data_IF_633652784591
#
_entry.id   IF_633652784591
#
_cell.length_a   1.000
_cell.length_b   1.000
_cell.length_c   1.000
_cell.angle_alpha   90.00
_cell.angle_beta   90.00
_cell.angle_gamma   90.00
#
_symmetry.space_group_name_H-M   'P 1'
#
loop_
_entity.id
_entity.type
_entity.pdbx_description
1 polymer ?
#
# COMPACT_ATOMS: atom_id res chain seq x y z
N UNK A 1 -0.99 -14.20 -12.60
CA UNK A 1 0.12 -13.18 -11.76
C UNK A 1 1.28 -13.99 -11.33
N UNK A 2 1.18 -15.01 -10.11
CA UNK A 2 2.55 -15.80 -9.86
C UNK A 2 3.38 -16.08 -11.85
N UNK A 3 2.76 -16.91 -11.99
CA UNK A 3 3.63 -17.61 -13.61
C UNK A 3 3.97 -16.79 -14.50
N UNK A 4 3.45 -15.27 -14.52
CA UNK A 4 3.38 -14.73 -15.36
C UNK A 4 4.26 -13.44 -14.75
N UNK A 5 4.73 -12.97 -13.66
CA UNK A 5 6.01 -12.46 -12.75
C UNK A 5 7.31 -13.59 -13.24
N UNK A 6 6.87 -15.01 -12.83
CA UNK A 6 8.06 -15.75 -12.97
C UNK A 6 8.25 -15.90 -14.31
N UNK A 7 7.80 -15.51 -15.62
CA UNK A 7 7.68 -16.18 -17.01
C UNK A 7 8.89 -14.80 -17.55
N UNK A 8 8.32 -13.34 -16.52
CA UNK A 8 8.70 -12.14 -17.31
C UNK A 8 10.21 -12.53 -16.20
N UNK A 9 10.59 -12.25 -15.22
CA UNK A 9 11.82 -12.40 -13.84
C UNK A 9 12.90 -13.15 -14.73
N UNK A 10 12.28 -14.52 -14.98
CA UNK A 10 13.28 -15.31 -16.38
C UNK A 10 13.44 -14.77 -16.88
N UNK A 11 13.15 -14.21 -18.01
CA UNK A 11 13.03 -13.98 -19.06
C UNK A 11 14.00 -12.98 -19.08
N UNK A 12 13.91 -12.02 -18.22
CA UNK A 12 14.81 -10.93 -18.79
C UNK A 12 16.85 -11.09 -17.87
N UNK A 13 16.10 -11.71 -16.86
CA UNK A 13 17.39 -12.70 -16.69
C UNK A 13 18.08 -13.31 -17.43
N UNK A 14 17.73 -13.77 -18.14
CA UNK A 14 18.03 -14.58 -19.31
C UNK A 14 18.93 -13.90 -20.33
N UNK A 15 18.14 -13.18 -20.57
CA UNK A 15 18.07 -11.86 -21.69
C UNK A 15 19.36 -11.07 -21.45
N UNK A 16 19.44 -9.92 -19.99
CA UNK A 16 20.42 -10.12 -19.41
C UNK A 16 22.02 -10.42 -19.16
N UNK A 17 21.72 -11.87 -19.02
CA UNK A 17 23.03 -12.66 -18.84
C UNK A 17 23.46 -13.10 -20.20
N UNK A 18 22.65 -13.14 -20.97
CA UNK A 18 22.93 -13.13 -22.30
C UNK A 18 23.71 -12.31 -23.04
N UNK A 19 23.36 -11.17 -23.22
CA UNK A 19 24.09 -9.74 -23.19
C UNK A 19 25.22 -9.41 -22.84
N UNK A 20 25.45 -10.06 -21.09
CA UNK A 20 26.53 -9.89 -20.83
C UNK A 20 27.59 -10.96 -20.72
N UNK A 21 27.33 -12.42 -21.14
CA UNK A 21 28.36 -13.46 -21.60
C UNK A 21 28.49 -12.89 -22.92
N UNK A 22 27.86 -12.21 -24.14
CA UNK A 22 28.29 -11.89 -25.51
C UNK A 22 29.25 -10.53 -25.09
N UNK A 23 29.08 -9.81 -24.51
CA UNK A 23 30.34 -8.55 -24.16
C UNK A 23 31.63 -8.92 -23.29
N UNK A 24 31.25 -10.00 -22.65
CA UNK A 24 32.39 -10.57 -22.00
C UNK A 24 33.24 -11.53 -22.80
N UNK A 25 32.67 -12.25 -23.26
CA UNK A 25 33.65 -13.01 -24.45
C UNK A 25 34.00 -12.35 -25.50
N UNK A 26 33.67 -10.96 -25.99
CA UNK A 26 34.30 -10.41 -26.88
C UNK A 26 35.18 -9.37 -26.43
N UNK A 27 34.99 -9.20 -25.24
CA UNK A 27 36.32 -8.39 -24.41
C UNK A 27 37.42 -9.13 -24.23
N UNK A 28 37.09 -10.39 -23.78
CA UNK A 28 37.77 -11.52 -23.57
C UNK A 28 39.03 -11.92 -25.16
N UNK A 29 38.57 -12.33 -26.08
CA UNK A 29 39.04 -12.15 -27.31
C UNK A 29 40.01 -11.03 -27.30
N UNK A 30 39.48 -9.55 -27.65
CA UNK A 30 39.87 -8.47 -27.41
C UNK A 30 41.43 -8.07 -26.54
N UNK A 31 41.05 -8.20 -24.92
CA UNK A 31 42.37 -8.22 -24.45
C UNK A 31 43.29 -9.33 -24.89
N UNK A 32 43.01 -10.94 -25.20
CA UNK A 32 43.78 -12.09 -25.77
C UNK A 32 44.39 -11.24 -26.65
N UNK A 33 43.99 -10.94 -27.71
CA UNK A 33 44.77 -10.01 -29.04
C UNK A 33 45.42 -8.76 -28.72
N UNK A 34 45.36 -8.28 -27.49
CA UNK A 34 46.60 -7.04 -27.00
C UNK A 34 47.39 -7.82 -26.46
N UNK A 35 47.49 -8.85 -25.96
CA UNK A 35 48.67 -9.46 -25.14
C UNK A 35 49.27 -10.28 -25.98
N UNK A 36 48.66 -11.16 -26.67
CA UNK A 36 49.81 -11.65 -28.08
C UNK A 36 50.53 -10.78 -28.54
N UNK A 37 49.65 -9.61 -29.21
CA UNK A 37 50.47 -8.42 -30.20
C UNK A 37 51.67 -7.80 -29.09
N UNK A 38 51.33 -7.47 -27.74
CA UNK A 38 52.54 -6.89 -26.70
C UNK A 38 54.08 -7.76 -26.98
N UNK A 39 53.35 -9.49 -26.38
CA UNK A 39 54.23 -10.39 -26.54
C UNK A 39 55.19 -10.42 -27.86
N UNK A 40 54.47 -10.45 -29.00
CA UNK A 40 55.20 -10.33 -30.52
C UNK A 40 56.45 -9.21 -30.09
N UNK A 41 56.10 -7.97 -29.49
CA UNK A 41 56.74 -6.73 -29.03
C UNK A 41 58.19 -6.82 -28.17
N UNK A 42 57.69 -7.17 -27.60
CA UNK A 42 58.67 -8.31 -26.44
C UNK A 42 59.71 -9.18 -26.77
N UNK A 43 59.22 -10.04 -27.32
CA UNK A 43 59.88 -10.89 -28.01
C UNK A 43 61.06 -10.40 -28.92
N UNK A 44 60.54 -9.69 -30.13
CA UNK A 44 61.72 -8.63 -30.56
C UNK A 44 62.54 -7.87 -30.03
N UNK A 45 62.01 -7.22 -29.09
CA UNK A 45 63.11 -6.77 -28.03
C UNK A 45 63.97 -7.29 -27.73
N UNK A 46 63.58 -8.56 -27.06
CA UNK A 46 64.79 -9.08 -26.21
C UNK A 46 65.49 -9.95 -27.47
N UNK A 47 65.29 -10.31 -28.44
CA UNK A 47 65.99 -10.53 -29.90
C UNK A 47 67.12 -9.71 -29.90
N UNK A 48 66.59 -8.18 -30.42
CA UNK A 48 67.77 -7.26 -30.29
C UNK A 48 68.48 -7.20 -29.39
N UNK A 49 68.21 -6.97 -28.02
CA UNK A 49 69.34 -6.99 -26.80
C UNK A 49 70.07 -8.19 -26.97
N UNK A 50 69.94 -9.06 -27.12
CA UNK A 50 70.90 -10.67 -26.85
C UNK A 50 71.75 -10.65 -28.43
N UNK A 51 70.93 -10.31 -29.72
CA UNK A 51 71.92 -10.74 -30.85
C UNK A 51 72.46 -9.57 -31.48
N UNK A 52 71.88 -8.18 -31.44
CA UNK A 52 72.85 -7.31 -32.28
C UNK A 52 74.00 -6.71 -32.02
N UNK A 53 74.54 -6.90 -30.89
CA UNK A 53 75.64 -6.76 -30.80
C UNK A 53 76.71 -8.31 -30.98
N UNK A 54 76.49 -8.80 -30.56
CA UNK A 54 77.28 -10.21 -31.46
C UNK A 54 76.94 -10.35 -32.85
N UNK A 55 76.06 -10.26 -33.22
CA UNK A 55 75.94 -9.71 -34.85
C UNK A 55 76.81 -9.09 -35.38
N UNK A 56 77.32 -7.86 -34.66
CA UNK A 56 77.98 -6.72 -35.01
C UNK A 56 79.18 -7.32 -35.44
N UNK A 57 79.87 -8.09 -34.55
CA UNK A 57 81.29 -8.46 -34.70
C UNK A 57 81.61 -9.67 -36.03
N UNK A 58 80.30 -10.26 -36.17
CA UNK A 58 79.86 -11.10 -37.15
C UNK A 58 79.79 -10.95 -38.35
N UNK A 59 79.96 -9.99 -39.40
CA UNK A 59 80.13 -9.02 -40.85
C UNK A 59 80.92 -9.83 -42.01
N UNK A 60 81.35 -10.42 -41.15
CA UNK A 60 82.46 -11.37 -42.83
C UNK A 60 82.12 -13.11 -42.96
N UNK A 61 80.79 -13.42 -42.59
CA UNK A 61 80.58 -14.53 -42.99
C UNK A 61 80.04 -14.75 -44.18
N UNK A 62 80.28 -15.62 -45.22
CA UNK A 62 80.11 -15.49 -46.55
C UNK A 62 79.34 -16.72 -46.39
N UNK A 63 78.03 -16.88 -45.60
CA UNK A 63 77.34 -19.01 -45.53
C UNK A 63 75.67 -18.56 -45.50
N UNK A 64 75.36 -19.88 -45.10
CA UNK A 64 73.93 -19.70 -44.57
C UNK A 64 73.54 -19.10 -43.76
N UNK A 65 72.52 -19.10 -43.21
CA UNK A 65 71.14 -18.14 -42.15
C UNK A 65 71.90 -19.10 -40.86
N UNK A 66 72.14 -18.35 -39.88
CA UNK A 66 72.36 -19.15 -38.84
C UNK A 66 70.83 -19.31 -38.09
N UNK A 67 70.36 -20.84 -37.75
CA UNK A 67 69.34 -21.41 -37.03
C UNK A 67 68.88 -21.69 -36.17
N UNK A 68 68.57 -20.99 -35.43
CA UNK A 68 67.90 -21.19 -34.24
C UNK A 68 66.96 -22.04 -34.02
N UNK A 69 67.41 -23.37 -33.59
CA UNK A 69 65.97 -24.48 -33.06
C UNK A 69 65.37 -24.78 -31.68
N UNK A 70 63.93 -24.04 -32.11
CA UNK A 70 62.95 -24.54 -31.41
C UNK A 70 62.80 -25.36 -30.53
N UNK A 71 61.59 -25.14 -28.99
CA UNK A 71 61.02 -27.06 -29.12
C UNK A 71 59.47 -27.07 -30.12
N UNK A 72 59.62 -27.94 -30.13
CA UNK A 72 58.65 -28.38 -31.30
C UNK A 72 57.49 -29.66 -30.95
N UNK A 73 57.36 -29.61 -29.01
CA UNK A 73 56.52 -30.75 -28.91
C UNK A 73 55.09 -30.70 -29.06
N UNK A 74 54.49 -31.55 -29.24
CA UNK A 74 52.98 -31.20 -29.51
C UNK A 74 52.50 -31.50 -28.14
N UNK A 75 51.77 -30.80 -27.47
CA UNK A 75 50.89 -31.38 -26.36
C UNK A 75 49.37 -31.71 -26.46
N UNK A 76 48.77 -32.37 -25.61
CA UNK A 76 46.62 -32.33 -25.75
C UNK A 76 46.80 -32.43 -24.39
N UNK A 77 45.65 -31.58 -24.08
CA UNK A 77 45.47 -30.98 -22.39
C UNK A 77 45.61 -29.63 -22.36
N UNK A 78 44.34 -29.79 -20.95
CA UNK A 78 43.69 -28.56 -20.39
C UNK A 78 44.36 -28.69 -18.83
N UNK A 79 44.57 -27.31 -18.70
CA UNK A 79 45.20 -27.38 -16.90
C UNK A 79 46.87 -27.08 -16.85
N UNK A 80 46.92 -27.65 -15.37
CA UNK A 80 48.17 -27.76 -14.83
C UNK A 80 49.12 -29.10 -14.90
N UNK A 81 48.27 -29.70 -15.65
CA UNK A 81 49.31 -30.97 -16.42
C UNK A 81 49.83 -30.39 -17.57
N UNK A 82 49.68 -29.39 -17.91
CA UNK A 82 50.79 -28.88 -19.01
C UNK A 82 52.11 -28.32 -18.39
N UNK A 83 52.31 -28.08 -17.32
CA UNK A 83 53.45 -28.03 -16.56
C UNK A 83 54.97 -29.15 -15.65
N UNK A 84 55.06 -29.48 -17.11
CA UNK A 84 56.57 -30.25 -16.90
C UNK A 84 57.68 -30.64 -17.44
N UNK A 85 58.69 -29.83 -16.50
CA UNK A 85 60.18 -29.86 -16.25
C UNK A 85 61.05 -29.50 -17.81
N UNK A 86 60.58 -29.52 -18.94
CA UNK A 86 60.77 -28.87 -20.40
C UNK A 86 59.97 -27.86 -21.16
N UNK A 87 59.14 -27.14 -20.89
CA UNK A 87 58.32 -26.49 -21.77
C UNK A 87 56.97 -26.72 -21.48
N UNK A 88 56.48 -24.94 -22.14
CA UNK A 88 54.41 -25.32 -22.36
C UNK A 88 54.18 -25.74 -23.47
N UNK A 89 52.69 -26.27 -23.92
CA UNK A 89 51.84 -26.67 -24.93
C UNK A 89 51.99 -25.09 -26.03
N UNK A 90 51.93 -24.31 -25.23
CA UNK A 90 51.76 -23.09 -25.95
C UNK A 90 53.22 -22.28 -26.17
N UNK A 91 54.55 -23.16 -26.39
CA UNK A 91 55.78 -22.34 -26.36
C UNK A 91 55.98 -22.86 -27.90
N UNK A 92 55.14 -23.31 -28.81
CA UNK A 92 55.26 -23.61 -29.99
C UNK A 92 54.91 -22.59 -31.16
N UNK A 93 56.55 -22.25 -31.89
CA UNK A 93 56.20 -21.68 -32.77
C UNK A 93 55.54 -19.55 -33.05
N UNK A 94 56.65 -19.58 -32.04
CA UNK A 94 57.39 -18.16 -32.75
C UNK A 94 57.98 -17.95 -33.56
N UNK A 95 58.17 -17.38 -35.10
CA UNK A 95 59.02 -16.92 -36.02
C UNK A 95 60.01 -15.88 -35.84
N UNK A 96 61.30 -16.00 -36.06
CA UNK A 96 61.90 -15.00 -35.39
C UNK A 96 62.73 -14.72 -37.40
N UNK A 97 63.36 -14.08 -37.53
CA UNK A 97 63.90 -13.26 -38.34
C UNK A 97 64.85 -12.09 -38.35
N UNK A 98 66.42 -12.25 -38.31
CA UNK A 98 66.83 -10.78 -38.30
C UNK A 98 67.81 -10.89 -40.00
N UNK A 99 67.53 -9.34 -40.47
CA UNK A 99 67.95 -9.32 -41.75
C UNK A 99 68.89 -8.30 -41.94
N UNK A 100 69.95 -8.11 -42.49
CA UNK A 100 70.98 -7.08 -42.81
C UNK A 100 70.29 -5.63 -43.47
N UNK A 101 71.38 -5.04 -43.30
CA UNK A 101 71.38 -3.61 -43.92
C UNK A 101 71.15 -3.92 -46.05
N UNK A 102 71.34 -5.16 -46.29
CA UNK A 102 71.46 -5.02 -47.85
C UNK A 102 70.11 -6.39 -47.78
N UNK A 103 69.36 -6.21 -47.16
CA UNK A 103 68.53 -7.37 -46.87
C UNK A 103 68.47 -8.88 -47.41
N UNK A 104 70.02 -9.15 -46.17
CA UNK A 104 70.11 -10.31 -46.01
C UNK A 104 69.89 -10.74 -45.10
N UNK A 105 69.19 -12.32 -45.29
CA UNK A 105 69.36 -13.22 -43.74
C UNK A 105 70.11 -13.41 -43.31
N UNK A 106 69.98 -13.02 -41.95
CA UNK A 106 71.27 -13.56 -41.08
C UNK A 106 71.31 -14.19 -40.04
N UNK A 107 69.66 -14.33 -39.56
CA UNK A 107 69.59 -15.41 -38.78
C UNK A 107 67.81 -15.67 -38.76
N UNK A 108 67.50 -17.25 -38.42
CA UNK A 108 66.43 -17.49 -38.69
C UNK A 108 66.09 -18.43 -37.36
N UNK A 109 64.68 -18.59 -36.84
CA UNK A 109 64.38 -20.04 -36.25
C UNK A 109 63.84 -20.82 -37.02
N UNK A 110 63.95 -22.11 -36.83
CA UNK A 110 63.83 -22.84 -37.92
C UNK A 110 62.22 -23.58 -37.96
N UNK A 111 61.23 -22.54 -37.01
CA UNK A 111 59.86 -22.60 -37.73
C UNK A 111 59.43 -20.92 -38.32
N UNK A 112 60.96 -20.11 -38.83
CA UNK A 112 60.46 -18.83 -39.98
C UNK A 112 60.55 -19.79 -41.24
N UNK A 113 60.43 -19.31 -42.08
CA UNK A 113 60.50 -19.30 -43.55
C UNK A 113 61.76 -18.80 -43.98
N UNK A 114 62.54 -19.02 -45.38
CA UNK A 114 63.52 -18.16 -45.80
C UNK A 114 63.22 -17.28 -46.60
N UNK A 115 62.18 -16.88 -46.81
CA UNK A 115 61.45 -15.01 -47.29
C UNK A 115 60.95 -14.70 -46.14
N UNK A 116 61.04 -13.21 -46.59
CA UNK A 116 60.73 -12.73 -45.17
C UNK A 116 59.46 -12.45 -44.78
N UNK A 117 59.30 -12.78 -43.49
CA UNK A 117 57.78 -12.94 -42.67
C UNK A 117 57.01 -11.75 -42.90
N UNK A 118 57.43 -10.29 -43.05
CA UNK A 118 56.93 -9.28 -43.59
C UNK A 118 57.24 -8.46 -44.51
N UNK A 119 57.02 -7.36 -45.05
CA UNK A 119 57.87 -6.44 -45.96
C UNK A 119 58.86 -5.92 -44.84
N UNK A 120 59.60 -5.46 -45.30
CA UNK A 120 60.89 -4.75 -44.42
C UNK A 120 60.65 -2.93 -43.68
N UNK A 121 59.21 -2.86 -43.46
CA UNK A 121 58.62 -1.94 -42.77
C UNK A 121 58.59 -1.81 -41.34
N UNK A 122 58.91 -0.94 -40.65
CA UNK A 122 58.51 -1.06 -39.17
C UNK A 122 57.20 -1.24 -38.67
N UNK A 123 56.71 -2.31 -37.62
CA UNK A 123 55.25 -1.78 -37.10
C UNK A 123 54.72 -3.33 -37.25
N UNK A 124 53.41 -3.44 -37.12
CA UNK A 124 52.63 -4.88 -37.35
C UNK A 124 52.03 -5.15 -38.81
N UNK A 125 52.41 -6.57 -38.96
CA UNK A 125 51.88 -7.11 -40.43
C UNK A 125 50.95 -8.19 -40.08
N UNK A 126 50.43 -8.70 -41.27
CA UNK A 126 49.86 -10.07 -41.12
C UNK A 126 49.20 -10.38 -42.35
N UNK A 127 50.74 -10.66 -42.62
CA UNK A 127 50.63 -11.88 -43.97
C UNK A 127 50.14 -13.22 -44.16
N UNK A 128 49.95 -13.67 -45.32
CA UNK A 128 49.88 -15.41 -45.78
C UNK A 128 51.03 -15.93 -46.31
N UNK A 129 51.34 -16.99 -45.58
CA UNK A 129 52.67 -17.28 -46.11
C UNK A 129 52.29 -18.81 -46.17
N UNK A 130 52.30 -19.35 -46.94
CA UNK A 130 52.21 -21.24 -47.29
C UNK A 130 50.80 -21.62 -46.72
N UNK A 131 49.82 -20.17 -46.93
CA UNK A 131 48.16 -20.72 -46.71
C UNK A 131 47.90 -20.32 -45.19
N UNK A 132 49.06 -20.01 -44.59
CA UNK A 132 48.98 -19.52 -42.92
C UNK A 132 48.87 -18.12 -43.06
N UNK A 133 48.04 -17.94 -42.20
CA UNK A 133 47.78 -16.50 -41.47
C UNK A 133 48.65 -16.14 -40.44
N UNK A 134 49.49 -14.96 -40.41
CA UNK A 134 50.50 -14.70 -39.79
C UNK A 134 49.98 -13.10 -39.15
N UNK A 135 50.89 -13.11 -38.01
CA UNK A 135 50.72 -12.18 -36.99
C UNK A 135 52.29 -11.93 -36.94
N UNK A 136 52.79 -10.48 -37.65
CA UNK A 136 54.12 -10.35 -37.36
C UNK A 136 54.67 -9.10 -36.69
N UNK A 137 55.56 -8.48 -36.42
CA UNK A 137 56.38 -7.07 -35.79
C UNK A 137 58.17 -7.44 -36.63
N UNK A 138 57.86 -5.83 -36.89
CA UNK A 138 58.92 -5.74 -37.26
C UNK A 138 59.41 -4.45 -36.62
N UNK A 139 60.81 -4.27 -36.53
CA UNK A 139 61.58 -3.01 -35.80
C UNK A 139 62.84 -3.37 -36.87
N UNK A 140 63.37 -1.94 -36.63
CA UNK A 140 64.57 -1.60 -37.43
C UNK A 140 65.77 -0.91 -36.70
N UNK A 141 66.66 -1.40 -36.72
CA UNK A 141 67.69 -0.85 -34.78
C UNK A 141 68.96 0.31 -36.03
N UNK A 142 69.58 1.13 -34.91
CA UNK A 142 70.13 2.09 -35.14
C UNK A 142 71.41 1.93 -36.24
N UNK A 143 71.64 0.92 -36.12
CA UNK A 143 72.58 -0.53 -36.97
C UNK A 143 71.96 -0.45 -38.50
N UNK A 144 70.84 -0.33 -38.43
CA UNK A 144 70.15 -0.40 -40.06
C UNK A 144 69.61 -2.07 -40.15
N UNK A 145 69.62 -2.88 -39.25
CA UNK A 145 69.26 -4.19 -39.40
C UNK A 145 67.88 -4.15 -39.32
N UNK A 146 66.81 -5.70 -39.49
CA UNK A 146 65.76 -5.40 -39.05
C UNK A 146 65.28 -6.93 -38.59
N UNK A 147 64.70 -6.68 -37.62
CA UNK A 147 64.41 -7.82 -36.75
C UNK A 147 62.76 -7.88 -37.11
N UNK A 148 62.20 -8.89 -36.99
CA UNK A 148 60.84 -9.24 -37.36
C UNK A 148 60.62 -10.67 -36.24
N UNK A 149 59.68 -10.52 -35.39
CA UNK A 149 58.56 -11.61 -35.38
C UNK A 149 57.74 -12.18 -35.91
N UNK A 150 57.56 -13.42 -35.46
CA UNK A 150 55.83 -13.75 -36.09
C UNK A 150 55.46 -14.75 -35.27
N UNK A 151 53.78 -14.83 -35.32
CA UNK A 151 53.32 -15.95 -34.66
C UNK A 151 52.02 -16.42 -35.46
N UNK A 152 51.34 -17.65 -35.49
CA UNK A 152 50.33 -17.83 -36.49
C UNK A 152 49.29 -17.41 -36.35
N UNK A 153 47.91 -17.14 -36.79
CA UNK A 153 46.84 -16.51 -36.29
C UNK A 153 45.72 -17.48 -35.91
N UNK A 154 46.00 -18.56 -36.19
CA UNK A 154 45.32 -19.91 -35.82
C UNK A 154 45.66 -20.49 -34.61
N UNK A 155 46.90 -20.58 -33.66
CA UNK A 155 46.93 -20.73 -32.58
C UNK A 155 46.34 -19.24 -31.64
N UNK A 156 46.69 -18.25 -32.13
CA UNK A 156 46.21 -17.04 -31.46
C UNK A 156 44.48 -17.25 -31.23
N UNK A 157 44.00 -17.79 -32.67
CA UNK A 157 42.52 -17.28 -32.16
C UNK A 157 41.78 -18.99 -31.22
N UNK A 158 42.44 -20.02 -30.93
CA UNK A 158 42.47 -21.21 -30.62
C UNK A 158 42.56 -20.52 -28.98
N UNK A 159 43.50 -20.28 -28.63
CA UNK A 159 43.76 -19.78 -27.59
C UNK A 159 43.25 -18.91 -26.75
N UNK A 160 42.95 -17.42 -27.90
CA UNK A 160 41.83 -17.02 -27.42
C UNK A 160 40.21 -17.16 -26.79
N UNK A 161 39.76 -18.02 -27.71
CA UNK A 161 38.87 -18.85 -27.44
C UNK A 161 38.65 -19.48 -26.01
N UNK A 162 39.90 -20.00 -26.00
CA UNK A 162 39.65 -20.92 -24.71
C UNK A 162 40.13 -19.89 -23.46
N UNK A 163 40.64 -18.76 -23.30
CA UNK A 163 40.69 -17.70 -22.57
C UNK A 163 39.08 -17.05 -22.56
N UNK A 164 38.43 -16.73 -23.60
CA UNK A 164 37.24 -15.92 -23.70
C UNK A 164 36.01 -17.08 -22.87
N UNK A 165 36.10 -18.58 -23.55
CA UNK A 165 35.07 -18.93 -22.37
C UNK A 165 35.79 -19.69 -21.70
N UNK A 166 36.72 -19.38 -20.41
CA UNK A 166 36.45 -19.71 -18.99
C UNK A 166 35.71 -18.54 -18.79
N UNK A 167 35.51 -17.38 -19.22
CA UNK A 167 34.73 -16.43 -18.38
C UNK A 167 33.00 -16.87 -18.74
N UNK A 168 32.84 -17.44 -19.46
CA UNK A 168 31.54 -18.05 -19.78
C UNK A 168 31.00 -19.44 -18.39
N UNK A 169 31.89 -19.36 -18.00
CA UNK A 169 31.67 -20.93 -17.14
C UNK A 169 31.00 -20.03 -15.61
N UNK A 170 31.29 -19.02 -15.17
CA UNK A 170 30.98 -18.45 -13.51
C UNK A 170 29.54 -18.21 -14.26
N UNK A 171 29.29 -17.74 -15.25
CA UNK A 171 28.11 -16.89 -16.18
C UNK A 171 27.30 -17.93 -16.01
N UNK A 172 27.23 -19.52 -16.79
CA UNK A 172 26.73 -20.45 -16.90
C UNK A 172 26.05 -21.20 -15.52
N UNK A 173 26.55 -20.81 -14.57
CA UNK A 173 26.25 -21.21 -13.16
C UNK A 173 25.80 -20.53 -11.80
N UNK A 174 25.73 -19.22 -12.70
CA UNK A 174 24.86 -18.00 -12.03
C UNK A 174 23.78 -17.88 -12.57
N UNK A 175 23.18 -18.02 -13.54
CA UNK A 175 22.18 -18.44 -13.99
C UNK A 175 21.13 -19.48 -13.25
N UNK A 176 21.52 -20.96 -12.80
CA UNK A 176 20.44 -21.68 -12.37
C UNK A 176 20.50 -21.06 -10.95
N UNK A 177 21.43 -20.68 -9.95
CA UNK A 177 21.39 -20.27 -9.11
C UNK A 177 20.37 -18.94 -8.85
N UNK A 178 20.77 -17.86 -9.73
CA UNK A 178 19.38 -16.85 -9.63
C UNK A 178 18.23 -17.25 -9.79
N UNK A 179 17.74 -18.13 -10.61
CA UNK A 179 16.52 -18.49 -11.38
C UNK A 179 16.36 -19.21 -9.76
N UNK A 180 16.85 -20.29 -9.01
CA UNK A 180 16.34 -20.72 -7.87
C UNK A 180 15.78 -19.53 -7.16
N UNK A 181 16.83 -18.82 -6.70
CA UNK A 181 16.39 -17.91 -5.91
C UNK A 181 15.20 -16.87 -5.99
N UNK A 182 15.08 -16.81 -7.47
CA UNK A 182 14.13 -15.85 -8.15
C UNK A 182 12.30 -17.05 -7.83
N UNK A 183 12.82 -18.03 -7.92
CA UNK A 183 11.78 -18.54 -7.72
C UNK A 183 11.25 -19.00 -6.29
N UNK A 184 11.78 -19.35 -5.62
CA UNK A 184 11.76 -19.48 -4.46
C UNK A 184 11.01 -18.57 -3.57
N UNK A 185 11.91 -17.01 -3.77
CA UNK A 185 11.26 -15.66 -3.89
C UNK A 185 9.73 -15.52 -4.12
N UNK A 186 9.78 -15.40 -5.19
CA UNK A 186 8.18 -15.28 -5.77
C UNK A 186 7.19 -15.97 -5.16
N UNK A 187 7.83 -17.28 -4.97
CA UNK A 187 7.21 -18.82 -4.68
C UNK A 187 6.66 -18.05 -3.37
N UNK A 188 7.50 -17.27 -2.54
CA UNK A 188 7.06 -17.34 -1.00
C UNK A 188 6.43 -16.28 -0.55
N UNK A 189 6.32 -15.08 -1.28
CA UNK A 189 5.57 -13.75 -1.64
C UNK A 189 4.11 -14.31 -1.97
N UNK A 190 4.20 -14.12 -3.24
CA UNK A 190 2.82 -15.13 -3.87
C UNK A 190 2.19 -16.12 -3.09
N UNK A 191 2.34 -16.69 -1.99
CA UNK A 191 1.82 -17.74 -1.43
C UNK A 191 1.10 -17.34 0.14
N UNK A 192 1.89 -16.41 0.78
CA UNK A 192 1.48 -15.71 2.30
C UNK A 192 -0.12 -14.72 0.80
N UNK A 193 0.58 -13.86 -0.01
CA UNK A 193 -0.87 -13.16 -0.73
C UNK A 193 -2.48 -14.15 -0.68
N UNK A 194 -2.34 -15.30 -1.22
CA UNK A 194 -2.83 -16.18 -1.37
C UNK A 194 -3.74 -16.30 -0.04
N UNK A 195 -2.85 -16.94 0.80
CA UNK A 195 -3.81 -17.03 1.90
C UNK A 195 -4.24 -16.23 2.52
N UNK A 196 -4.27 -14.93 2.55
CA UNK A 196 -4.55 -13.73 2.78
C UNK A 196 -6.06 -13.26 2.37
N UNK A 197 -5.87 -13.95 0.94
CA UNK A 197 -7.13 -13.99 0.20
C UNK A 197 -8.08 -15.21 0.30
N UNK A 198 -7.74 -16.21 0.19
CA UNK A 198 -8.56 -17.58 0.54
C UNK A 198 -9.47 -17.15 2.33
N UNK A 199 -8.26 -16.57 3.42
CA UNK A 199 -8.66 -16.32 4.84
C UNK A 199 -10.15 -14.78 4.34
N UNK A 200 -10.14 -14.01 3.47
CA UNK A 200 -11.03 -13.41 3.22
C UNK A 200 -12.44 -14.15 2.54
N UNK A 201 -12.08 -15.28 1.67
CA UNK A 201 -13.01 -15.25 1.01
C UNK A 201 -14.05 -16.67 1.37
N UNK A 202 -13.05 -17.39 2.18
CA UNK A 202 -14.26 -18.78 3.30
C UNK A 202 -14.83 -18.10 4.42
N UNK A 203 -15.04 -16.66 5.19
CA UNK A 203 -14.68 -16.12 6.48
C UNK A 203 -16.39 -16.02 6.58
N UNK A 204 -17.12 -16.76 6.87
CA UNK A 204 -18.77 -16.67 7.21
C UNK A 204 -18.98 -14.95 7.40
N UNK A 205 -19.92 -15.02 7.42
CA UNK A 205 -20.69 -13.41 7.67
C UNK A 205 -20.85 -13.19 8.85
N UNK A 206 -21.13 -14.53 9.61
CA UNK A 206 -21.44 -14.14 11.35
C UNK A 206 -20.36 -13.94 11.94
N UNK A 207 -18.86 -14.67 11.88
CA UNK A 207 -18.10 -14.43 12.30
C UNK A 207 -16.70 -13.34 12.05
N UNK A 208 -16.52 -12.28 12.11
CA UNK A 208 -15.81 -11.62 11.80
C UNK A 208 -14.91 -11.31 12.46
N UNK A 209 -14.17 -12.26 13.00
CA UNK A 209 -12.65 -12.31 13.66
C UNK A 209 -11.84 -11.81 12.74
N UNK A 210 -10.47 -10.61 13.23
CA UNK A 210 -9.81 -9.99 13.20
C UNK A 210 -8.54 -10.92 11.92
N UNK A 211 -8.21 -10.22 10.64
CA UNK A 211 -7.34 -11.09 10.21
C UNK A 211 -6.03 -11.43 11.14
N UNK A 212 -5.25 -12.28 11.22
CA UNK A 212 -4.02 -12.57 11.55
C UNK A 212 -2.78 -12.17 11.08
N UNK A 213 -2.26 -11.48 11.51
CA UNK A 213 -0.95 -10.76 10.95
C UNK A 213 0.20 -11.79 11.07
N UNK A 214 0.51 -12.45 11.46
CA UNK A 214 1.51 -13.80 12.29
C UNK A 214 2.24 -14.15 10.72
N UNK A 215 1.09 -14.33 9.56
CA UNK A 215 1.86 -14.98 8.07
C UNK A 215 2.17 -13.70 7.16
N UNK A 216 1.87 -12.68 7.69
CA UNK A 216 1.56 -11.55 6.35
C UNK A 216 3.18 -10.87 6.42
N UNK A 217 3.48 -10.21 5.09
CA UNK A 217 4.40 -9.63 4.82
C UNK A 217 4.29 -8.12 5.00
N UNK A 218 5.98 -7.48 5.52
CA UNK A 218 5.33 -6.45 6.72
C UNK A 218 4.45 -4.93 4.96
N UNK A 219 4.98 -5.50 4.10
CA UNK A 219 4.70 -4.89 2.88
C UNK A 219 3.25 -4.52 2.99
N UNK A 220 2.43 -5.64 3.30
CA UNK A 220 0.86 -5.92 2.98
C UNK A 220 0.41 -5.86 4.57
N UNK A 221 0.79 -5.17 5.34
CA UNK A 221 0.21 -5.10 7.26
C UNK A 221 -0.60 -3.96 6.76
N UNK A 222 -0.18 -3.09 5.83
CA UNK A 222 -1.23 -1.52 5.69
C UNK A 222 -2.68 -2.09 4.87
N UNK A 223 -2.51 -2.94 4.27
CA UNK A 223 -3.88 -3.61 3.87
C UNK A 223 -4.55 -4.33 5.05
N UNK A 224 -4.12 -5.17 5.40
CA UNK A 224 -4.54 -5.62 6.22
C UNK A 224 -5.09 -4.93 7.88
N UNK A 225 -4.48 -4.07 8.03
CA UNK A 225 -4.99 -2.83 8.89
C UNK A 225 -6.32 -2.61 8.31
N UNK A 226 -6.52 -2.00 7.39
CA UNK A 226 -7.84 -1.68 6.79
C UNK A 226 -8.55 -2.08 6.69
N UNK A 227 -8.62 -3.39 6.06
CA UNK A 227 -9.32 -4.32 5.81
C UNK A 227 -10.17 -4.88 7.50
N UNK A 228 -9.34 -4.82 8.41
CA UNK A 228 -9.16 -5.22 9.67
C UNK A 228 -10.57 -4.01 10.27
N UNK A 229 -9.94 -2.73 10.05
CA UNK A 229 -10.92 -1.17 10.24
C UNK A 229 -11.85 -0.97 9.91
N UNK A 230 -12.11 -1.57 8.39
CA UNK A 230 -13.49 -1.75 7.31
C UNK A 230 -14.33 -2.42 8.42
N UNK A 231 -13.59 -4.26 8.04
CA UNK A 231 -14.82 -5.11 9.22
C UNK A 231 -15.10 -4.77 10.41
N UNK A 232 -14.72 -4.11 11.49
CA UNK A 232 -14.69 -3.85 12.95
C UNK A 232 -15.81 -2.17 12.73
N UNK A 233 -15.91 -1.54 11.58
CA UNK A 233 -16.95 -0.58 11.69
C UNK A 233 -18.28 -1.25 10.75
N UNK A 234 -18.06 -2.04 10.12
CA UNK A 234 -19.32 -3.12 9.53
C UNK A 234 -19.88 -3.68 10.53
N UNK A 235 -19.35 -4.31 11.19
CA UNK A 235 -20.08 -5.13 12.44
C UNK A 235 -20.40 -4.20 13.25
N UNK A 236 -19.90 -3.51 14.31
CA UNK A 236 -20.59 -2.22 14.75
C UNK A 236 -21.67 -1.66 14.11
N UNK A 237 -21.66 -1.14 12.93
CA UNK A 237 -22.62 -1.15 12.33
C UNK A 237 -24.01 -1.73 12.50
N UNK A 238 -23.41 -2.94 11.56
CA UNK A 238 -25.05 -4.18 11.30
C UNK A 238 -25.29 -4.54 13.06
N UNK A 239 -24.38 -4.89 14.12
CA UNK A 239 -24.74 -5.12 15.63
C UNK A 239 -25.70 -4.21 16.63
N UNK A 240 -25.23 -2.32 15.75
CA UNK A 240 -26.74 -1.28 15.97
C UNK A 240 -27.66 -1.83 15.11
N UNK A 241 -27.73 -1.85 13.75
CA UNK A 241 -29.35 -2.33 13.09
C UNK A 241 -29.98 -3.60 13.63
N UNK A 242 -28.98 -4.46 14.19
CA UNK A 242 -29.90 -5.54 14.91
C UNK A 242 -30.69 -5.19 15.73
N UNK A 243 -29.76 -4.84 17.29
CA UNK A 243 -30.43 -4.09 17.95
C UNK A 243 -31.39 -2.97 17.80
N UNK A 244 -31.40 -2.30 16.62
CA UNK A 244 -32.89 -1.80 16.51
C UNK A 244 -33.98 -2.00 16.32
N UNK A 245 -33.56 -2.88 15.33
CA UNK A 245 -34.56 -4.22 14.64
C UNK A 245 -35.38 -4.86 16.26
N UNK A 246 -34.61 -5.49 17.04
CA UNK A 246 -35.20 -6.49 17.92
C UNK A 246 -35.90 -5.18 18.75
N UNK A 247 -35.30 -4.23 19.17
CA UNK A 247 -36.18 -3.26 20.11
C UNK A 247 -37.34 -2.43 19.63
N UNK A 248 -37.47 -2.21 18.14
CA UNK A 248 -38.57 -1.97 17.81
C UNK A 248 -39.70 -3.13 17.79
N UNK A 249 -39.17 -4.27 17.36
CA UNK A 249 -40.04 -5.21 17.54
C UNK A 249 -40.76 -5.67 18.82
N UNK A 250 -40.12 -5.34 19.97
CA UNK A 250 -40.38 -5.62 21.71
C UNK A 250 -41.15 -4.22 21.55
N UNK A 251 -41.47 -3.52 21.57
CA UNK A 251 -41.39 -2.20 21.20
C UNK A 251 -43.15 -1.78 20.69
N UNK A 252 -43.48 -2.50 19.72
CA UNK A 252 -44.65 -2.89 19.01
C UNK A 252 -45.25 -3.82 19.33
N UNK A 253 -44.90 -4.67 19.98
CA UNK A 253 -45.66 -5.76 20.42
C UNK A 253 -46.68 -5.57 22.00
N UNK A 254 -46.17 -4.62 22.39
CA UNK A 254 -46.73 -4.47 23.83
C UNK A 254 -48.12 -3.44 23.30
N UNK A 255 -48.50 -2.30 22.49
CA UNK A 255 -49.71 -1.59 22.14
C UNK A 255 -50.44 -2.73 21.35
N UNK A 256 -49.88 -3.17 20.68
CA UNK A 256 -50.60 -4.42 19.61
C UNK A 256 -51.27 -5.26 20.68
N UNK A 257 -50.81 -5.80 21.49
CA UNK A 257 -51.29 -6.50 22.70
C UNK A 257 -52.42 -5.94 23.28
N UNK A 258 -52.02 -4.55 23.37
CA UNK A 258 -52.71 -3.89 23.96
C UNK A 258 -54.32 -3.70 23.44
N UNK A 259 -53.82 -3.17 22.38
CA UNK A 259 -54.89 -3.26 20.93
C UNK A 259 -55.95 -4.19 20.97
N UNK A 260 -55.28 -5.47 21.01
CA UNK A 260 -55.72 -6.99 20.48
C UNK A 260 -57.29 -7.30 22.49
N UNK A 261 -56.64 -6.70 23.30
CA UNK A 261 -57.18 -6.71 24.51
C UNK A 261 -58.51 -6.05 24.70
N UNK A 262 -58.15 -4.37 23.99
CA UNK A 262 -59.35 -3.29 24.17
C UNK A 262 -60.40 -3.85 22.94
N UNK A 263 -59.94 -4.75 22.00
CA UNK A 263 -60.78 -4.80 20.74
C UNK A 263 -61.74 -5.78 21.34
N UNK A 264 -61.12 -6.69 22.14
CA UNK A 264 -61.99 -8.22 22.75
C UNK A 264 -63.13 -7.18 23.42
N UNK A 265 -62.50 -6.32 24.58
CA UNK A 265 -63.30 -6.13 25.47
C UNK A 265 -64.62 -5.25 24.63
N UNK A 266 -64.46 -4.42 24.12
CA UNK A 266 -65.53 -3.87 22.70
C UNK A 266 -66.37 -5.02 22.21
N UNK A 267 -66.44 -6.03 21.91
CA UNK A 267 -66.68 -7.27 21.64
C UNK A 267 -67.41 -7.40 22.88
N UNK A 268 -66.95 -7.76 23.89
CA UNK A 268 -67.53 -8.39 24.89
C UNK A 268 -68.40 -8.25 25.87
N UNK A 269 -68.32 -6.10 26.17
CA UNK A 269 -69.03 -5.72 26.78
C UNK A 269 -70.00 -5.95 26.45
N UNK A 270 -70.94 -6.04 28.33
CA UNK A 270 -72.50 -6.66 28.05
C UNK A 270 -73.21 -5.18 27.86
N UNK A 271 -72.81 -3.87 28.74
CA UNK A 271 -73.44 -2.67 28.41
C UNK A 271 -73.03 -1.40 28.01
N UNK A 272 -73.72 -0.22 27.67
CA UNK A 272 -73.14 0.72 26.65
C UNK A 272 -72.04 1.19 27.44
N UNK A 273 -71.98 1.37 28.21
CA UNK A 273 -71.09 2.51 28.79
C UNK A 273 -69.45 1.59 29.40
N UNK A 274 -69.43 0.39 29.52
CA UNK A 274 -68.19 -0.48 29.18
C UNK A 274 -67.98 -0.84 27.86
N UNK A 275 -68.57 -0.75 26.82
CA UNK A 275 -68.50 -0.89 25.46
C UNK A 275 -67.66 0.53 25.01
N UNK A 276 -68.45 1.85 25.29
CA UNK A 276 -67.56 3.39 25.20
C UNK A 276 -66.54 3.32 25.64
N UNK A 277 -66.22 3.19 27.18
CA UNK A 277 -64.95 2.88 28.13
C UNK A 277 -63.75 2.27 26.96
N UNK A 278 -64.12 0.77 26.49
CA UNK A 278 -63.03 0.01 25.71
C UNK A 278 -62.96 0.66 24.53
N UNK A 279 -63.57 1.38 23.80
CA UNK A 279 -63.65 2.30 22.72
C UNK A 279 -62.58 3.45 22.96
N UNK A 280 -62.81 4.37 23.58
CA UNK A 280 -61.58 4.86 24.17
C UNK A 280 -60.48 4.87 24.40
N UNK A 281 -60.03 3.45 25.17
CA UNK A 281 -58.83 2.90 25.01
C UNK A 281 -58.12 2.28 24.33
N UNK A 282 -59.19 1.94 23.24
CA UNK A 282 -58.82 1.48 21.89
C UNK A 282 -57.98 2.49 20.96
N UNK A 283 -58.81 3.62 21.11
CA UNK A 283 -58.71 4.75 20.26
C UNK A 283 -57.16 5.52 20.97
N UNK A 284 -57.08 5.26 21.81
CA UNK A 284 -55.80 5.62 22.91
C UNK A 284 -54.87 4.74 22.54
N UNK A 285 -54.68 3.76 22.12
CA UNK A 285 -53.91 2.72 21.54
C UNK A 285 -53.17 2.63 20.27
N UNK A 286 -54.47 3.03 19.56
CA UNK A 286 -53.96 3.68 17.79
C UNK A 286 -53.10 4.88 17.93
N UNK A 287 -53.54 5.71 18.86
CA UNK A 287 -52.62 7.31 18.87
C UNK A 287 -51.26 7.11 19.70
N UNK A 288 -51.43 6.07 20.46
CA UNK A 288 -49.63 5.19 20.76
C UNK A 288 -48.86 4.63 20.09
N UNK A 289 -49.49 3.79 18.98
CA UNK A 289 -49.08 3.20 18.23
C UNK A 289 -48.53 4.39 16.69
N UNK A 290 -49.48 4.68 16.45
CA UNK A 290 -49.18 5.94 15.84
C UNK A 290 -47.74 6.69 15.85
N UNK A 291 -48.00 7.37 17.10
CA UNK A 291 -46.54 8.21 17.82
C UNK A 291 -45.31 7.20 17.86
N UNK A 292 -45.51 6.28 17.87
CA UNK A 292 -44.07 5.27 18.12
C UNK A 292 -43.63 5.18 16.73
N UNK A 293 -44.26 4.61 15.76
CA UNK A 293 -44.24 4.70 13.82
C UNK A 293 -43.63 5.81 13.93
N UNK A 294 -43.92 7.01 14.02
CA UNK A 294 -43.55 8.45 14.10
C UNK A 294 -42.26 8.45 14.32
N UNK A 295 -42.02 8.12 15.69
CA UNK A 295 -40.67 8.16 16.38
C UNK A 295 -39.65 7.41 15.36
N UNK A 296 -39.81 5.91 15.32
CA UNK A 296 -38.86 4.89 14.58
C UNK A 296 -38.85 5.42 13.17
N UNK A 297 -39.75 6.38 12.50
CA UNK A 297 -39.11 6.80 11.30
C UNK A 297 -38.31 8.11 11.27
N UNK A 298 -38.50 8.94 12.56
CA UNK A 298 -37.94 10.24 12.48
C UNK A 298 -36.44 9.81 12.89
N UNK A 299 -36.32 8.62 13.36
CA UNK A 299 -34.95 7.81 14.44
C UNK A 299 -34.42 7.15 12.83
N UNK A 300 -35.07 6.41 12.49
CA UNK A 300 -34.51 5.88 10.74
C UNK A 300 -33.80 6.55 10.14
N UNK A 301 -34.63 8.11 9.47
CA UNK A 301 -34.31 9.39 9.07
C UNK A 301 -33.23 10.23 9.51
N UNK A 302 -33.06 10.29 10.65
CA UNK A 302 -31.70 11.02 11.38
C UNK A 302 -30.45 10.01 11.43
N UNK A 303 -30.82 9.04 11.66
CA UNK A 303 -29.56 8.24 11.23
C UNK A 303 -28.88 7.89 9.78
N UNK A 304 -29.77 7.85 9.18
CA UNK A 304 -29.50 8.12 7.32
C UNK A 304 -28.83 9.75 7.08
N UNK A 305 -29.62 11.02 7.86
CA UNK A 305 -29.62 12.06 7.36
C UNK A 305 -28.09 12.50 8.15
N UNK A 306 -27.80 12.08 9.42
CA UNK A 306 -26.24 12.49 9.43
C UNK A 306 -25.24 11.78 8.69
N UNK A 307 -25.60 11.37 7.75
CA UNK A 307 -24.31 10.73 6.32
C UNK A 307 -24.42 12.20 5.23
N UNK A 308 -24.75 13.16 5.70
CA UNK A 308 -25.00 14.42 4.35
C UNK A 308 -24.63 15.30 4.73
N UNK A 309 -23.65 16.11 3.80
CA UNK A 309 -23.01 17.28 4.49
C UNK A 309 -23.25 18.21 5.19
N UNK A 310 -22.85 18.67 6.70
CA UNK A 310 -23.72 19.36 7.62
C UNK A 310 -23.80 21.14 6.99
N UNK A 311 -24.73 21.39 6.92
CA UNK A 311 -25.38 22.77 6.22
C UNK A 311 -24.84 23.65 7.69
N UNK A 312 -24.87 25.15 7.09
CA UNK A 312 -24.58 26.40 8.21
C UNK A 312 -26.29 26.56 8.22
N UNK A 313 -26.62 26.65 10.06
CA UNK A 313 -28.00 26.55 10.03
C UNK A 313 -28.20 27.75 11.42
N UNK A 314 -29.09 29.10 10.93
CA UNK A 314 -29.69 29.13 12.17
C UNK A 314 -30.24 28.48 13.45
N UNK A 315 -29.44 28.70 14.83
CA UNK A 315 -30.39 27.79 15.73
C UNK A 315 -31.79 28.48 15.95
N UNK A 316 -31.56 29.73 16.46
CA UNK A 316 -32.62 30.81 16.44
C UNK A 316 -34.34 30.84 15.69
N UNK A 317 -33.87 30.59 14.54
CA UNK A 317 -35.12 30.05 12.98
C UNK A 317 -35.38 28.95 13.35
N UNK A 318 -34.60 28.06 13.61
CA UNK A 318 -34.76 26.53 13.75
C UNK A 318 -35.67 26.49 15.08
N UNK A 319 -35.57 27.11 16.05
CA UNK A 319 -36.15 26.94 17.35
C UNK A 319 -37.50 27.67 17.14
N UNK A 320 -37.18 28.67 16.55
CA UNK A 320 -38.71 29.54 16.60
C UNK A 320 -40.27 28.59 15.56
N UNK A 321 -39.53 28.35 14.93
CA UNK A 321 -40.06 27.51 13.97
C UNK A 321 -40.94 26.09 14.83
N UNK A 322 -40.25 25.30 15.58
CA UNK A 322 -40.60 24.63 16.10
C UNK A 322 -41.83 24.91 17.06
N UNK A 323 -41.69 26.17 17.69
CA UNK A 323 -42.16 27.03 18.62
C UNK A 323 -43.26 26.98 18.17
N UNK A 324 -43.89 27.90 17.16
CA UNK A 324 -45.07 27.88 16.03
C UNK A 324 -45.47 26.73 15.86
N UNK A 325 -44.80 25.55 15.19
CA UNK A 325 -45.30 24.29 15.37
C UNK A 325 -45.80 23.80 16.70
N UNK A 326 -45.61 23.84 17.57
CA UNK A 326 -46.15 23.25 19.08
C UNK A 326 -47.18 24.72 19.91
N UNK A 327 -47.36 25.93 19.35
CA UNK A 327 -48.05 27.19 19.92
C UNK A 327 -49.69 26.31 20.46
N UNK A 328 -50.22 25.97 19.94
CA UNK A 328 -51.31 24.92 19.69
C UNK A 328 -51.46 24.49 21.62
N UNK A 329 -50.55 23.58 21.33
CA UNK A 329 -50.17 22.84 23.03
C UNK A 329 -49.94 23.90 24.01
N UNK A 330 -49.20 24.75 24.39
CA UNK A 330 -48.83 25.70 25.17
C UNK A 330 -50.34 26.43 25.24
N UNK A 331 -51.43 26.62 24.42
CA UNK A 331 -52.65 27.68 24.60
C UNK A 331 -53.39 26.41 25.11
N UNK A 332 -53.43 25.44 24.32
CA UNK A 332 -54.55 24.26 25.20
C UNK A 332 -54.08 23.82 26.97
N UNK A 333 -52.49 24.18 26.79
CA UNK A 333 -52.43 23.73 28.65
C UNK A 333 -52.31 24.94 29.85
N UNK A 334 -52.84 26.15 29.07
CA UNK A 334 -52.38 27.76 29.50
C UNK A 334 -51.14 27.93 30.00
N UNK A 335 -49.77 27.75 29.14
CA UNK A 335 -48.52 27.47 29.71
C UNK A 335 -48.33 29.17 29.20
N UNK A 336 -47.05 29.86 30.43
CA UNK A 336 -46.83 30.77 29.49
C UNK A 336 -45.02 30.50 29.21
N UNK A 337 -45.00 30.60 27.91
CA UNK A 337 -43.49 30.90 27.35
C UNK A 337 -42.88 32.03 27.42
N UNK A 338 -41.62 31.94 27.84
CA UNK A 338 -40.79 33.12 27.22
C UNK A 338 -40.20 32.91 26.79
N UNK A 339 -39.26 33.91 25.70
CA UNK A 339 -38.35 33.53 24.87
C UNK A 339 -36.87 34.52 24.36
N UNK A 340 -35.89 34.02 24.77
CA UNK A 340 -34.30 34.93 24.59
C UNK A 340 -33.76 34.33 23.36
N UNK A 341 -34.04 34.61 21.93
CA UNK A 341 -33.05 33.95 21.13
C UNK A 341 -32.46 35.17 20.81
N UNK A 342 -31.19 34.59 20.79
CA UNK A 342 -30.13 35.65 19.91
C UNK A 342 -29.56 34.76 19.00
N UNK A 343 -29.12 35.56 17.59
CA UNK A 343 -28.94 34.66 16.32
C UNK A 343 -27.18 34.23 16.47
N UNK A 344 -28.01 32.56 16.70
CA UNK A 344 -26.64 32.02 16.55
C UNK A 344 -26.30 30.85 15.56
N UNK A 345 -24.70 30.47 14.49
CA UNK A 345 -24.93 29.75 13.96
C UNK A 345 -24.74 28.22 14.77
N UNK A 346 -25.07 27.12 13.48
CA UNK A 346 -24.41 25.71 14.11
C UNK A 346 -24.04 25.23 12.82
N UNK A 347 -23.60 24.35 12.65
CA UNK A 347 -23.05 23.15 11.75
C UNK A 347 -23.63 21.72 12.39
N UNK A 348 -24.92 21.30 11.14
CA UNK A 348 -25.57 20.36 11.29
C UNK A 348 -26.26 20.12 10.24
N UNK A 349 -27.42 18.62 10.39
CA UNK A 349 -28.59 19.11 9.44
C UNK A 349 -29.90 19.52 10.25
N UNK A 350 -30.75 20.03 9.62
CA UNK A 350 -31.77 21.30 10.08
C UNK A 350 -33.18 19.72 10.35
N UNK A 351 -33.46 18.73 9.69
CA UNK A 351 -34.32 17.83 9.97
C UNK A 351 -34.04 17.27 11.33
N UNK A 352 -32.90 17.01 11.62
CA UNK A 352 -32.14 15.87 12.87
C UNK A 352 -32.18 16.93 14.21
N UNK A 353 -31.84 18.64 13.57
CA UNK A 353 -31.77 19.65 14.66
C UNK A 353 -33.34 19.71 15.09
N UNK A 354 -33.97 19.97 14.36
CA UNK A 354 -35.89 20.23 14.39
C UNK A 354 -36.10 18.76 15.17
N UNK A 355 -36.09 17.97 15.22
CA UNK A 355 -36.29 16.88 15.71
C UNK A 355 -35.61 16.28 17.31
N UNK A 356 -34.28 17.04 18.00
CA UNK A 356 -33.94 17.37 18.97
C UNK A 356 -34.45 18.03 19.63
N UNK A 357 -34.99 19.84 18.66
CA UNK A 357 -35.42 21.04 19.60
C UNK A 357 -36.77 20.43 19.80
N UNK A 358 -37.70 19.65 18.94
CA UNK A 358 -38.74 19.32 19.34
C UNK A 358 -39.42 18.17 20.15
N UNK A 359 -37.88 17.46 20.49
CA UNK A 359 -38.23 16.59 21.28
C UNK A 359 -37.98 17.23 22.84
N UNK A 360 -37.27 18.00 22.87
CA UNK A 360 -36.94 18.86 24.22
C UNK A 360 -38.03 20.11 24.59
N UNK A 361 -38.99 20.23 23.70
CA UNK A 361 -40.09 21.64 23.70
C UNK A 361 -41.13 20.86 24.22
N UNK A 362 -41.48 19.56 23.22
CA UNK A 362 -42.73 18.34 23.31
C UNK A 362 -42.57 18.05 25.01
N UNK A 363 -41.02 17.74 25.76
CA UNK A 363 -41.25 17.44 26.71
C UNK A 363 -41.37 18.87 27.72
N UNK A 364 -41.00 19.44 27.73
CA UNK A 364 -41.20 21.12 28.27
C UNK A 364 -42.81 21.28 29.01
N UNK A 365 -43.61 20.70 27.58
CA UNK A 365 -44.87 21.02 27.72
C UNK A 365 -45.37 19.97 28.23
N UNK A 366 -45.17 19.03 28.13
CA UNK A 366 -45.64 17.82 28.88
C UNK A 366 -45.50 17.84 30.34
N UNK A 367 -44.40 17.94 30.74
CA UNK A 367 -44.34 17.93 32.45
C UNK A 367 -44.15 19.64 32.96
N UNK A 368 -44.59 20.37 32.20
CA UNK A 368 -44.83 21.29 32.74
C UNK A 368 -46.38 21.01 33.39
N UNK A 369 -46.96 21.52 35.14
CA UNK A 369 -48.63 21.66 35.26
C UNK A 369 -49.59 22.83 34.02
N UNK A 370 -49.97 22.43 33.66
CA UNK A 370 -51.34 23.62 33.30
C UNK A 370 -51.43 24.78 34.12
N UNK A 371 -51.34 26.15 34.03
CA UNK A 371 -51.00 27.56 34.04
C UNK A 371 -49.35 27.63 34.46
N UNK A 372 -48.32 26.57 34.47
CA UNK A 372 -47.00 26.76 34.46
C UNK A 372 -46.57 28.04 33.71
N UNK A 373 -44.69 27.64 33.81
CA UNK A 373 -44.08 28.55 32.59
C UNK A 373 -43.10 27.84 31.81
N UNK A 374 -42.78 27.83 30.81
CA UNK A 374 -41.54 27.38 29.91
C UNK A 374 -40.87 28.70 29.66
N UNK A 375 -39.59 28.46 29.96
CA UNK A 375 -38.25 29.80 29.09
C UNK A 375 -37.49 28.98 28.51
N UNK A 376 -37.21 29.24 27.17
CA UNK A 376 -36.55 29.01 26.18
C UNK A 376 -35.38 30.09 25.58
N UNK A 377 -33.89 29.61 25.63
CA UNK A 377 -33.07 30.42 25.56
C UNK A 377 -32.30 30.36 24.40
N UNK A 378 -31.68 31.39 23.66
CA UNK A 378 -30.74 30.37 22.30
C UNK A 378 -30.01 31.97 22.98
N UNK A 379 -28.24 31.37 23.24
CA UNK A 379 -27.24 32.34 23.13
C UNK A 379 -25.84 32.00 22.75
N UNK A 380 -25.01 32.88 22.65
CA UNK A 380 -23.75 32.85 22.28
C UNK A 380 -22.60 32.58 23.49
N UNK A 381 -22.33 31.58 23.82
CA UNK A 381 -21.53 31.59 25.29
C UNK A 381 -19.95 31.31 25.02
N UNK A 382 -19.07 32.13 24.62
CA UNK A 382 -17.63 32.63 24.20
C UNK A 382 -17.93 31.90 22.84
N UNK A 383 -17.19 30.33 22.76
CA UNK A 383 -17.39 29.62 21.12
C UNK A 383 -17.94 28.44 21.29
N UNK A 384 -18.93 28.30 22.08
CA UNK A 384 -20.32 28.03 22.37
C UNK A 384 -21.86 28.45 21.75
N UNK A 385 -22.53 27.32 20.82
CA UNK A 385 -23.66 28.04 20.60
C UNK A 385 -24.53 27.18 21.94
N UNK A 386 -25.26 27.71 22.88
CA UNK A 386 -26.33 27.27 23.59
C UNK A 386 -27.46 27.33 23.85
N UNK A 387 -28.05 26.08 23.54
CA UNK A 387 -29.61 25.76 23.58
C UNK A 387 -30.26 25.88 24.93
N UNK A 388 -30.90 26.47 25.97
CA UNK A 388 -31.42 26.10 27.01
C UNK A 388 -33.07 25.95 27.00
N UNK A 389 -33.56 24.84 27.35
CA UNK A 389 -35.16 24.28 27.75
C UNK A 389 -35.22 24.64 29.21
N UNK A 390 -35.98 25.24 29.83
CA UNK A 390 -36.44 25.11 31.17
C UNK A 390 -37.73 25.19 31.52
N UNK A 391 -38.39 24.02 32.37
CA UNK A 391 -39.65 24.24 33.15
C UNK A 391 -40.10 24.97 34.57
N UNK A 392 -40.93 24.65 35.06
CA UNK A 392 -41.65 24.92 35.94
C UNK A 392 -42.45 23.28 36.68
N UNK A 393 -42.10 22.23 35.75
CA UNK A 393 -42.28 21.15 36.52
C UNK A 393 -41.58 20.51 37.14
N UNK A 394 -42.12 18.98 37.81
CA UNK A 394 -41.42 18.34 38.88
C UNK A 394 -39.84 17.81 38.60
N UNK A 395 -38.91 18.49 37.79
CA UNK A 395 -37.76 18.12 37.44
C UNK A 395 -37.43 16.40 37.47
N UNK A 396 -36.32 16.60 37.49
CA UNK A 396 -35.44 14.92 37.43
C UNK A 396 -34.45 15.02 38.22
N UNK A 397 -35.09 13.86 39.06
CA UNK A 397 -33.90 13.57 40.17
C UNK A 397 -32.17 13.47 39.89
N UNK A 398 -31.12 13.17 40.84
CA UNK A 398 -29.86 13.57 40.01
C UNK A 398 -29.75 12.16 39.79
N UNK A 399 -29.68 11.22 40.32
CA UNK A 399 -29.61 9.91 39.91
C UNK A 399 -30.00 10.01 39.12
N UNK A 400 -31.16 9.95 38.45
CA UNK A 400 -31.80 9.31 37.11
C UNK A 400 -31.07 10.42 35.77
N UNK A 401 -30.94 11.25 36.41
CA UNK A 401 -30.16 12.28 34.92
C UNK A 401 -29.28 11.51 34.14
N UNK A 402 -28.89 10.55 34.64
CA UNK A 402 -27.76 9.76 33.42
C UNK A 402 -28.59 8.74 32.74
N UNK A 403 -29.62 7.81 33.52
CA UNK A 403 -30.58 6.90 32.78
C UNK A 403 -31.78 7.52 31.94
N UNK A 404 -32.18 8.22 32.14
CA UNK A 404 -33.57 9.32 31.26
C UNK A 404 -32.63 9.43 29.75
N UNK A 405 -31.80 9.18 29.87
CA UNK A 405 -31.00 9.07 28.10
C UNK A 405 -30.80 7.91 27.11
N UNK A 406 -31.31 7.00 28.31
CA UNK A 406 -31.31 5.14 28.12
C UNK A 406 -32.63 5.27 27.26
N UNK A 407 -32.90 4.32 25.84
CA UNK A 407 -34.11 4.14 25.85
C UNK A 407 -34.97 3.44 26.26
N UNK A 408 -36.43 4.63 26.39
CA UNK A 408 -37.38 3.65 26.91
C UNK A 408 -37.61 3.80 28.47
N UNK A 409 -36.61 4.68 29.11
CA UNK A 409 -36.29 4.83 30.41
C UNK A 409 -36.97 5.78 30.92
N UNK A 410 -38.22 5.28 32.10
CA UNK A 410 -38.95 6.62 32.68
C UNK A 410 -39.15 6.47 34.20
N UNK A 411 -38.76 7.64 34.65
CA UNK A 411 -38.88 7.67 36.29
C UNK A 411 -40.02 7.21 36.56
N UNK A 412 -39.75 6.06 37.35
CA UNK A 412 -41.09 5.32 37.97
C UNK A 412 -42.22 6.55 38.74
N UNK A 413 -43.86 6.38 38.28
CA UNK A 413 -44.39 7.25 39.53
C UNK A 413 -45.18 8.69 39.04
N UNK A 414 -44.12 8.93 37.46
CA UNK A 414 -44.22 10.40 36.99
C UNK A 414 -45.83 10.72 36.42
N UNK A 415 -46.65 9.31 35.80
CA UNK A 415 -48.26 9.68 35.62
C UNK A 415 -48.69 10.29 34.26
N UNK A 416 -47.11 10.57 34.02
CA UNK A 416 -47.70 11.52 32.69
C UNK A 416 -47.27 10.28 31.22
N UNK A 417 -48.17 10.18 30.28
CA UNK A 417 -48.04 8.83 29.20
C UNK A 417 -46.88 9.09 28.01
N UNK A 418 -46.07 8.49 27.88
CA UNK A 418 -44.73 8.75 27.13
C UNK A 418 -44.32 7.38 26.64
N UNK A 419 -43.16 7.60 25.64
CA UNK A 419 -42.15 6.27 25.21
C UNK A 419 -41.02 6.28 25.64
N UNK A 420 -40.59 7.15 26.68
CA UNK A 420 -38.87 7.08 26.74
C UNK A 420 -37.60 7.17 25.56
N UNK A 421 -38.66 7.58 24.78
CA UNK A 421 -37.89 7.91 23.76
C UNK A 421 -36.90 8.97 23.30
N UNK A 422 -37.65 10.19 23.86
CA UNK A 422 -37.83 11.54 23.57
C UNK A 422 -36.07 12.02 24.15
N UNK A 423 -35.73 11.78 25.12
CA UNK A 423 -34.31 12.20 25.57
C UNK A 423 -33.03 11.26 24.85
N UNK A 424 -33.63 10.45 24.39
CA UNK A 424 -32.41 9.45 23.90
C UNK A 424 -32.37 9.72 22.31
N UNK A 425 -33.41 10.55 21.86
CA UNK A 425 -33.38 10.85 20.32
C UNK A 425 -32.83 12.51 20.63
N UNK A 426 -32.20 13.02 21.59
CA UNK A 426 -31.76 14.22 21.93
C UNK A 426 -30.49 14.03 22.29
N UNK A 427 -29.92 13.18 23.01
CA UNK A 427 -28.52 12.65 23.31
C UNK A 427 -28.02 12.00 21.84
N UNK A 428 -28.68 10.87 21.32
CA UNK A 428 -28.15 10.45 19.70
C UNK A 428 -28.26 11.56 18.62
N UNK A 429 -28.69 12.53 18.67
CA UNK A 429 -28.50 13.83 17.47
C UNK A 429 -27.29 14.88 18.32
N UNK A 430 -27.35 15.01 19.34
CA UNK A 430 -26.31 15.66 19.90
C UNK A 430 -24.97 15.33 19.24
N UNK A 431 -24.58 14.12 19.93
CA UNK A 431 -23.54 13.47 19.58
C UNK A 431 -23.09 13.01 18.27
N UNK A 432 -24.30 13.03 17.62
CA UNK A 432 -23.87 12.74 16.10
C UNK A 432 -23.14 14.74 15.51
N UNK A 433 -23.83 15.36 16.13
CA UNK A 433 -23.49 17.24 15.52
C UNK A 433 -22.47 17.26 16.83
N UNK A 434 -22.12 16.56 17.45
CA UNK A 434 -20.77 16.70 18.34
C UNK A 434 -21.03 17.83 19.12
N UNK A 435 -22.51 17.90 19.89
CA UNK A 435 -22.58 18.31 20.81
C UNK A 435 -23.03 18.07 21.87
N UNK A 436 -22.73 18.66 23.35
CA UNK A 436 -23.18 17.76 24.67
C UNK A 436 -24.30 18.15 25.18
N UNK A 437 -24.90 17.52 26.06
CA UNK A 437 -26.12 17.45 26.76
C UNK A 437 -26.07 17.42 28.32
N UNK A 438 -26.65 18.51 28.53
CA UNK A 438 -27.03 18.21 30.30
C UNK A 438 -28.52 18.03 30.91
N UNK A 439 -28.84 17.77 31.83
CA UNK A 439 -29.91 18.22 32.63
C UNK A 439 -29.60 18.39 33.70
N UNK A 440 -30.73 19.48 34.28
CA UNK A 440 -29.83 20.06 35.71
C UNK A 440 -31.34 20.55 36.27
N UNK A 441 -31.21 21.32 37.47
CA UNK A 441 -32.52 22.21 37.87
C UNK A 441 -32.54 23.46 37.46
N UNK A 442 -33.72 24.33 37.32
CA UNK A 442 -33.46 25.42 36.25
C UNK A 442 -33.52 26.34 37.62
N UNK A 443 -32.23 26.92 37.75
CA UNK A 443 -32.22 28.55 38.88
C UNK A 443 -33.65 29.49 38.25
N UNK A 444 -34.55 29.66 37.48
CA UNK A 444 -35.03 30.28 37.22
C UNK A 444 -36.59 30.26 37.23
N UNK A 445 -36.99 28.31 37.47
CA UNK A 445 -38.39 28.23 37.40
C UNK A 445 -38.87 26.75 38.27
N UNK A 446 -37.26 26.57 38.78
CA UNK A 446 -37.54 25.01 40.01
C UNK A 446 -37.76 24.13 39.56
N UNK A 447 -37.71 23.86 37.95
CA UNK A 447 -38.22 22.31 37.54
C UNK A 447 -36.69 21.98 36.62
N UNK A 448 -36.86 21.33 35.54
CA UNK A 448 -35.85 20.59 34.80
C UNK A 448 -35.43 21.89 33.91
N UNK A 449 -33.87 22.07 33.91
CA UNK A 449 -33.28 22.51 32.70
C UNK A 449 -32.49 21.73 31.86
N UNK A 450 -32.54 21.94 30.52
CA UNK A 450 -32.28 21.12 29.68
C UNK A 450 -31.05 21.92 28.64
N UNK A 451 -29.94 21.63 29.09
CA UNK A 451 -29.11 22.45 28.31
C UNK A 451 -28.36 21.59 26.64
N UNK A 452 -28.11 22.47 25.81
CA UNK A 452 -27.38 21.90 24.63
C UNK A 452 -26.41 22.76 24.18
N UNK A 453 -25.11 22.25 24.10
CA UNK A 453 -23.91 22.92 23.88
C UNK A 453 -23.46 22.11 22.22
N UNK A 454 -23.12 23.36 21.62
CA UNK A 454 -22.63 22.97 20.04
C UNK A 454 -21.44 23.87 20.24
N UNK A 455 -20.26 23.48 19.75
CA UNK A 455 -18.83 24.32 19.20
C UNK A 455 -19.30 25.20 18.06
N UNK A 456 -19.66 26.76 18.69
CA UNK A 456 -20.14 27.73 17.79
C UNK A 456 -19.11 28.13 16.62
N UNK A 457 -19.88 27.67 15.71
CA UNK A 457 -19.29 28.61 14.25
C UNK A 457 -18.23 29.45 13.91
N UNK A 458 -16.77 29.59 13.89
CA UNK A 458 -16.00 31.02 13.88
C UNK A 458 -16.11 31.11 12.44
N UNK A 459 -16.66 31.99 12.08
CA UNK A 459 -16.45 32.89 10.59
C UNK A 459 -14.82 33.29 10.92
N UNK A 460 -13.95 32.26 9.86
CA UNK A 460 -12.60 32.89 9.58
C UNK A 460 -12.86 33.67 8.67
#
# INVERSE_FOLDING_TARGET
>A
MRRTLLVVLLSTLALLMGVAGFFSYRAGLQEAGEMFDARLVQSTRVLIGLVDEPLSDLTAFPGDPIVLRGWHGQARGVGEELAFKEGHAYESKLAFQVWDRDHRLLLRSDSAPYSPLAALQPGYASPIIGGEQWRTFTMRTKEGRWFQSGERSDIREELAEDIAGGTLLPLLLALPLMALVIWWSVSHVTRSLRQVSDQIGQRDPERMSPLDLGDVPREAHGLVHAVNGLLTRLNDALSRERRFVADAAHELRTPISALKVHAGNVRQSPDEAGRAQAQDLLDDSVGRLERLVAQLLTLSRAEALSRVSPARLSLDAIVATEIDALRTFFDLNRQYLALELESVEVKGNEAALSALIRNVLENAIRYTPAKGSIFVCVRREGNTATLIVADSGPGIAVEEREHVFDRFYRTLGSGVPGSGLGLSIVREVADAHGASVRLGTSARLGGLEVRVEWPAYIAH
#
